data_IF_247918144836
#
_entry.id   IF_247918144836
#
_cell.length_a   1.000
_cell.length_b   1.000
_cell.length_c   1.000
_cell.angle_alpha   90.00
_cell.angle_beta   90.00
_cell.angle_gamma   90.00
#
_symmetry.space_group_name_H-M   'P 1'
#
loop_
_entity.id
_entity.type
_entity.pdbx_description
1 polymer ?
#
# COMPACT_ATOMS: atom_id res chain seq x y z
N UNK A 1 14.29 10.70 11.99
CA UNK A 1 13.21 11.28 11.67
C UNK A 1 12.46 9.69 11.42
N UNK A 2 11.27 9.29 11.25
CA UNK A 2 10.61 8.66 11.17
C UNK A 2 10.44 8.72 9.44
N UNK A 3 10.19 7.38 9.01
CA UNK A 3 10.09 7.17 7.34
C UNK A 3 9.10 6.79 6.88
N UNK A 4 8.19 7.41 6.65
CA UNK A 4 6.38 7.47 6.26
C UNK A 4 6.69 6.98 4.36
N UNK A 5 6.02 6.23 4.34
CA UNK A 5 5.67 5.77 2.73
C UNK A 5 4.06 5.53 2.72
N UNK A 6 3.84 6.27 1.21
CA UNK A 6 2.28 5.67 0.53
C UNK A 6 2.45 4.17 -0.35
N UNK A 7 1.78 3.24 -0.02
CA UNK A 7 1.68 2.09 -0.18
C UNK A 7 0.85 2.15 -1.49
N UNK A 8 1.02 1.82 -2.94
CA UNK A 8 0.15 2.25 -4.04
C UNK A 8 0.23 0.31 -4.95
N UNK A 9 -0.70 0.28 -5.41
CA UNK A 9 -0.49 -1.06 -6.39
C UNK A 9 -0.72 -0.65 -7.97
N UNK A 10 -0.27 -1.29 -8.49
CA UNK A 10 -0.69 -1.10 -10.51
C UNK A 10 -2.77 -1.73 -10.66
N UNK A 11 -2.81 -2.27 -9.88
CA UNK A 11 -4.44 -2.40 -9.84
C UNK A 11 -4.76 -3.26 -8.26
N UNK A 12 -5.85 -3.58 -8.10
CA UNK A 12 -6.69 -4.37 -7.62
C UNK A 12 -6.09 -5.79 -7.23
N UNK A 13 -5.77 -6.73 -6.00
CA UNK A 13 -5.26 -7.75 -5.99
C UNK A 13 -4.05 -8.03 -6.04
N UNK A 14 -3.29 -6.86 -6.52
CA UNK A 14 -1.89 -6.92 -6.54
C UNK A 14 -0.48 -7.72 -5.55
N UNK A 15 -1.57 -7.71 -4.50
CA UNK A 15 -0.80 -8.06 -3.10
C UNK A 15 -0.29 -6.88 -2.22
N UNK A 16 -1.01 -5.34 -2.23
CA UNK A 16 -0.44 -4.86 -1.81
C UNK A 16 -0.57 -4.88 -0.27
N UNK A 17 -1.33 -5.15 0.30
CA UNK A 17 -1.61 -5.35 1.86
C UNK A 17 -0.35 -6.35 2.39
N UNK A 18 -0.10 -7.61 1.54
CA UNK A 18 0.68 -8.74 1.57
C UNK A 18 2.22 -8.37 1.63
N UNK A 19 2.22 -6.93 0.57
CA UNK A 19 3.78 -6.72 1.14
C UNK A 19 4.06 -5.51 1.24
N UNK A 20 3.14 -4.82 1.77
CA UNK A 20 2.81 -3.88 3.31
C UNK A 20 3.01 -4.72 4.06
N UNK A 21 2.34 -5.52 4.63
CA UNK A 21 2.52 -6.79 5.67
C UNK A 21 4.00 -6.86 6.01
N UNK A 22 4.48 -7.83 4.68
CA UNK A 22 6.12 -7.80 4.69
C UNK A 22 6.62 -6.88 4.80
N UNK A 23 6.43 -5.99 4.41
CA UNK A 23 7.78 -4.61 4.83
C UNK A 23 7.74 -4.30 6.05
N UNK A 24 6.21 -4.62 6.48
CA UNK A 24 6.13 -4.00 8.40
C UNK A 24 6.61 -4.94 9.29
N UNK A 25 7.18 -6.17 9.07
CA UNK A 25 7.57 -7.24 9.49
C UNK A 25 8.76 -7.02 9.10
N UNK A 26 8.93 -6.87 8.30
CA UNK A 26 11.14 -6.62 7.43
C UNK A 26 11.59 -5.45 8.47
N UNK A 27 10.90 -4.21 8.70
CA UNK A 27 11.20 -3.40 9.27
C UNK A 27 11.60 -3.03 11.16
N UNK A 28 10.70 -4.39 11.14
CA UNK A 28 10.46 -4.62 12.77
C UNK A 28 11.48 -5.56 13.70
N UNK A 29 11.89 -6.36 12.50
CA UNK A 29 12.94 -7.52 12.49
C UNK A 29 14.31 -6.61 12.35
N UNK A 30 14.40 -5.56 11.89
CA UNK A 30 15.30 -4.49 12.02
C UNK A 30 15.40 -3.72 13.57
N UNK A 31 14.54 -4.02 14.18
CA UNK A 31 14.47 -3.07 15.32
C UNK A 31 13.66 -2.11 15.42
N UNK A 32 12.76 -1.62 14.40
CA UNK A 32 12.12 -0.43 14.20
C UNK A 32 10.79 -0.76 14.22
N UNK A 33 10.38 0.35 15.50
CA UNK A 33 8.66 0.55 15.77
C UNK A 33 8.13 0.62 14.54
N UNK A 34 6.99 0.24 13.87
CA UNK A 34 6.34 0.24 12.47
C UNK A 34 5.04 0.55 12.61
N UNK A 35 4.39 0.89 12.17
CA UNK A 35 2.96 1.70 11.83
C UNK A 35 2.66 1.23 10.65
N UNK A 36 1.27 1.14 10.44
CA UNK A 36 0.35 0.72 9.16
C UNK A 36 -1.09 1.56 9.28
N UNK A 37 -1.05 1.82 8.48
CA UNK A 37 -2.46 2.41 7.89
C UNK A 37 -3.35 2.13 7.01
N UNK A 38 -4.82 2.18 7.15
CA UNK A 38 -5.83 1.85 5.55
C UNK A 38 -6.78 2.33 5.70
N UNK A 39 -6.50 4.21 5.45
CA UNK A 39 -7.33 5.25 5.71
C UNK A 39 -8.87 5.14 5.05
N UNK A 40 -9.22 4.21 3.83
CA UNK A 40 -10.34 4.01 3.49
C UNK A 40 -9.90 2.39 2.85
N UNK A 41 -11.23 1.88 3.25
CA UNK A 41 -11.30 0.24 2.95
C UNK A 41 -12.90 0.32 2.49
N UNK A 42 -13.02 -0.43 0.95
CA UNK A 42 -14.41 -1.38 0.85
C UNK A 42 -14.35 -2.64 1.24
N UNK A 43 -15.76 -3.15 1.13
CA UNK A 43 -15.53 -4.75 1.72
C UNK A 43 -15.43 -4.97 2.95
N UNK A 44 -16.11 -4.47 3.86
CA UNK A 44 -16.17 -4.51 5.07
C UNK A 44 -16.86 -5.09 5.74
N UNK A 45 -16.44 -6.07 6.76
CA UNK A 45 -17.56 -7.52 7.33
C UNK A 45 -17.92 -6.63 8.44
N UNK A 46 -19.50 -6.84 8.92
CA UNK A 46 -20.19 -6.41 10.40
C UNK A 46 -19.48 -7.76 11.18
N UNK A 47 -19.12 -7.37 11.84
CA UNK A 47 -18.25 -7.93 13.41
C UNK A 47 -19.20 -7.22 14.76
N UNK A 48 -19.04 -7.95 15.52
CA UNK A 48 -19.30 -7.41 16.88
C UNK A 48 -18.79 -6.40 17.36
N UNK A 49 -16.99 -5.82 17.13
CA UNK A 49 -16.62 -4.85 17.11
C UNK A 49 -16.58 -3.72 15.87
N UNK A 50 -17.76 -3.59 15.46
CA UNK A 50 -18.14 -3.24 13.78
C UNK A 50 -17.71 -3.15 13.31
N UNK A 51 -17.31 -2.72 11.98
CA UNK A 51 -16.95 -2.66 10.74
C UNK A 51 -15.53 -3.58 10.81
N UNK A 52 -15.07 -4.61 9.73
CA UNK A 52 -13.91 -4.50 9.87
C UNK A 52 -13.24 -5.26 8.53
N UNK A 53 -12.15 -4.61 8.31
CA UNK A 53 -11.71 -4.53 6.86
C UNK A 53 -10.12 -5.87 7.23
N UNK A 54 -10.21 -7.09 6.22
CA UNK A 54 -9.12 -7.55 6.26
C UNK A 54 -7.89 -7.34 6.08
N UNK A 55 -7.54 -6.14 5.19
CA UNK A 55 -6.73 -5.23 4.53
C UNK A 55 -6.08 -4.72 5.86
N UNK A 56 -6.86 -3.62 6.57
CA UNK A 56 -6.66 -3.18 7.77
C UNK A 56 -6.29 -3.58 8.76
N UNK A 57 -6.78 -4.93 9.14
CA UNK A 57 -6.58 -5.85 10.34
C UNK A 57 -4.98 -6.80 9.84
N UNK A 58 -4.76 -7.02 8.50
CA UNK A 58 -3.21 -7.51 8.72
C UNK A 58 -2.61 -6.41 8.37
N UNK A 59 -2.48 -5.22 8.19
CA UNK A 59 -1.21 -3.93 8.76
C UNK A 59 -1.53 -3.83 10.33
N UNK A 60 -2.59 -4.20 10.92
CA UNK A 60 -2.55 -3.50 12.68
C UNK A 60 -1.61 -4.81 13.20
N UNK A 61 -1.70 -6.35 12.40
CA UNK A 61 -1.11 -7.86 13.19
C UNK A 61 0.69 -7.60 12.85
N UNK A 62 0.62 -7.35 11.85
CA UNK A 62 2.15 -6.71 11.34
C UNK A 62 3.21 -5.77 11.69
N UNK A 63 2.07 -4.94 12.08
CA UNK A 63 2.65 -3.46 13.13
C UNK A 63 3.25 -3.77 14.46
N UNK A 64 4.23 -3.23 14.96
CA UNK A 64 4.44 -2.78 15.99
C UNK A 64 4.03 -2.36 17.66
N UNK A 65 3.40 -0.81 16.43
CA UNK A 65 3.01 0.22 16.65
C UNK A 65 1.30 0.10 17.31
N UNK A 66 0.28 -0.55 17.98
CA UNK A 66 -0.66 -1.16 18.49
C UNK A 66 -1.83 0.04 18.43
N UNK A 67 -2.43 1.08 17.57
CA UNK A 67 -3.09 1.87 17.64
C UNK A 67 -4.59 0.95 18.01
N UNK A 68 -5.74 1.38 17.70
CA UNK A 68 -7.35 1.17 18.16
C UNK A 68 -7.72 1.07 16.40
N UNK A 69 -8.33 0.51 16.04
CA UNK A 69 -8.87 -0.33 14.94
C UNK A 69 -9.38 1.30 13.92
N UNK A 70 -10.18 2.34 14.53
CA UNK A 70 -10.55 3.31 14.06
C UNK A 70 -9.74 4.44 13.54
N UNK A 71 -8.59 4.28 14.29
CA UNK A 71 -7.23 5.01 13.61
C UNK A 71 -6.87 4.68 12.44
N UNK A 72 -6.42 2.75 12.64
CA UNK A 72 -5.59 2.00 11.41
C UNK A 72 -7.13 2.63 10.09
N UNK A 73 -8.63 2.51 10.17
CA UNK A 73 -9.17 2.18 9.32
C UNK A 73 -10.11 2.94 9.78
N UNK A 74 -10.06 4.55 9.63
CA UNK A 74 -11.03 5.53 10.03
C UNK A 74 -12.43 5.66 8.95
N UNK A 75 -12.22 4.93 8.03
CA UNK A 75 -12.78 4.80 6.98
C UNK A 75 -13.32 3.42 6.40
N UNK A 76 -13.99 2.49 7.21
CA UNK A 76 -14.53 1.24 7.02
C UNK A 76 -16.25 1.43 5.82
N UNK A 77 -16.38 0.92 5.01
CA UNK A 77 -17.21 0.84 4.34
C UNK A 77 -17.55 -0.45 3.43
N UNK A 78 -18.93 -0.98 3.95
CA UNK A 78 -19.45 -2.25 4.00
C UNK A 78 -19.23 -3.00 2.66
N UNK A 79 -19.96 -2.18 1.59
CA UNK A 79 -20.11 -2.73 -0.18
C UNK A 79 -18.72 -3.13 -0.44
N UNK A 80 -18.09 -4.30 -1.41
CA UNK A 80 -16.81 -4.86 -2.11
C UNK A 80 -16.84 -4.37 -3.44
N UNK A 81 -17.08 -2.86 -3.38
CA UNK A 81 -17.32 -1.65 -4.48
C UNK A 81 -16.18 -0.65 -4.55
N UNK A 82 -15.84 -0.11 -5.74
CA UNK A 82 -15.12 1.15 -5.51
C UNK A 82 -15.03 2.53 -4.45
N UNK A 83 -14.47 2.62 -3.79
CA UNK A 83 -14.60 3.74 -2.26
C UNK A 83 -15.56 4.35 -2.68
N UNK A 84 -15.49 5.15 -3.76
CA UNK A 84 -16.38 6.52 -3.67
C UNK A 84 -17.92 6.53 -3.51
N UNK A 85 -17.84 5.12 -4.49
CA UNK A 85 -19.62 4.60 -4.78
C UNK A 85 -20.14 3.74 -3.58
N UNK A 86 -18.99 3.07 -2.73
CA UNK A 86 -19.59 2.89 -1.65
C UNK A 86 -19.59 3.49 0.08
N UNK A 87 -18.71 4.76 -0.26
CA UNK A 87 -19.62 5.86 0.34
C UNK A 87 -20.83 6.54 0.09
N UNK A 88 -20.62 7.00 -1.48
CA UNK A 88 -21.95 7.61 -1.49
C UNK A 88 -22.75 6.44 -1.07
N UNK A 89 -23.38 5.58 -1.30
CA UNK A 89 -24.98 4.33 -0.96
C UNK A 89 -24.72 4.72 0.48
N UNK A 90 -23.66 4.60 1.59
CA UNK A 90 -23.93 4.99 2.92
C UNK A 90 -23.76 6.34 3.46
N UNK A 91 -24.15 7.43 2.56
CA UNK A 91 -24.63 8.76 2.45
C UNK A 91 -23.65 9.63 3.31
N UNK A 92 -22.25 8.81 2.92
CA UNK A 92 -21.11 9.80 3.23
C UNK A 92 -20.12 10.38 2.04
N UNK A 93 -19.39 11.46 2.35
CA UNK A 93 -18.45 12.02 1.50
C UNK A 93 -16.90 12.12 1.76
N UNK A 94 -16.39 10.85 0.54
CA UNK A 94 -15.26 11.02 1.35
C UNK A 94 -14.24 12.59 0.33
N UNK A 95 -13.08 12.92 0.88
CA UNK A 95 -12.43 13.65 0.71
C UNK A 95 -10.75 13.40 0.88
N UNK A 96 -10.07 14.01 0.36
CA UNK A 96 -8.62 14.09 0.22
C UNK A 96 -8.16 14.74 1.45
N UNK A 97 -8.47 15.67 1.54
CA UNK A 97 -7.92 16.75 3.24
C UNK A 97 -8.65 16.19 4.37
N UNK A 98 -9.47 15.52 4.25
CA UNK A 98 -10.20 14.89 5.79
C UNK A 98 -9.16 13.43 5.94
N UNK A 99 -8.98 12.71 4.73
CA UNK A 99 -8.08 11.63 5.07
C UNK A 99 -7.04 12.11 5.65
N UNK A 100 -6.05 12.97 5.00
CA UNK A 100 -5.04 13.48 5.40
C UNK A 100 -4.77 13.59 7.22
N UNK A 101 -5.80 14.98 7.58
CA UNK A 101 -5.82 15.16 8.95
C UNK A 101 -5.87 13.61 10.01
N UNK A 102 -6.68 12.33 9.61
CA UNK A 102 -6.97 11.33 10.42
C UNK A 102 -5.66 10.64 10.25
N UNK A 103 -4.50 10.55 9.00
CA UNK A 103 -3.66 9.67 8.79
C UNK A 103 -2.33 10.46 9.54
N UNK A 104 -2.27 12.05 9.77
CA UNK A 104 -1.50 12.98 10.46
C UNK A 104 -1.75 12.65 11.94
N UNK A 105 -3.13 12.85 12.48
CA UNK A 105 -3.66 12.44 13.82
C UNK A 105 -2.85 11.21 13.81
N UNK A 106 -3.05 9.88 13.17
CA UNK A 106 -2.37 8.88 13.54
C UNK A 106 -0.82 8.63 13.93
N UNK A 107 -0.44 9.23 12.75
CA UNK A 107 0.99 9.51 12.60
C UNK A 107 2.09 10.19 13.66
N UNK A 108 0.88 11.07 14.42
CA UNK A 108 1.83 11.51 15.96
C UNK A 108 2.50 10.90 16.43
N UNK A 109 1.70 9.44 16.48
CA UNK A 109 1.93 8.10 17.62
C UNK A 109 3.38 8.18 17.46
N UNK A 110 4.33 7.40 18.09
CA UNK A 110 6.10 7.70 18.52
C UNK A 110 5.90 6.43 17.70
N UNK A 111 7.01 6.29 15.98
CA UNK A 111 7.33 5.35 15.08
C UNK A 111 8.47 5.61 14.33
N UNK A 112 9.09 4.47 14.10
CA UNK A 112 10.27 4.75 13.23
C UNK A 112 10.26 4.55 12.17
N UNK A 113 8.75 3.44 11.22
CA UNK A 113 8.28 3.46 10.06
C UNK A 113 7.13 3.35 9.89
N UNK A 114 6.41 3.87 9.24
CA UNK A 114 4.75 3.99 8.73
C UNK A 114 4.74 3.71 7.21
N UNK A 115 3.45 2.69 7.00
CA UNK A 115 2.78 2.95 5.46
C UNK A 115 1.36 3.19 5.81
N UNK A 116 1.25 3.97 5.21
CA UNK A 116 -0.27 4.73 4.72
C UNK A 116 -0.66 3.93 3.14
N UNK A 117 -1.81 2.76 3.51
CA UNK A 117 -1.84 2.16 2.43
C UNK A 117 -3.27 2.53 1.37
N UNK A 118 -3.04 2.66 0.18
CA UNK A 118 -4.04 2.99 -0.76
C UNK A 118 -5.08 1.77 -0.69
N UNK A 119 -6.39 2.13 -1.23
CA UNK A 119 -7.02 1.50 -1.96
C UNK A 119 -7.42 1.00 -3.12
N UNK A 120 -7.34 -0.10 -3.98
CA UNK A 120 -7.40 0.15 -5.46
C UNK A 120 -5.98 0.48 -6.32
N UNK A 121 -6.00 1.26 -7.46
CA UNK A 121 -4.97 1.69 -7.86
C UNK A 121 -4.74 3.18 -7.96
N UNK A 122 -3.79 3.54 -8.17
CA UNK A 122 -3.14 4.61 -7.93
C UNK A 122 -4.47 5.92 -8.31
N UNK A 123 -5.27 5.79 -8.93
CA UNK A 123 -5.89 6.82 -9.68
C UNK A 123 -7.37 6.53 -8.86
N UNK A 124 -7.91 5.59 -7.96
CA UNK A 124 -9.11 5.29 -7.79
C UNK A 124 -9.81 6.58 -6.69
N UNK A 125 -10.81 6.77 -7.14
CA UNK A 125 -11.46 8.05 -7.23
C UNK A 125 -11.96 8.09 -5.44
N UNK A 126 -11.76 9.40 -4.79
CA UNK A 126 -12.49 9.30 -3.75
C UNK A 126 -13.85 10.11 -3.77
N UNK A 127 -13.75 10.72 -4.37
CA UNK A 127 -14.95 11.82 -4.88
C UNK A 127 -14.69 12.22 -6.29
N UNK A 128 -15.88 13.35 -7.04
CA UNK A 128 -16.04 13.77 -8.67
C UNK A 128 -15.17 14.59 -8.90
N UNK A 129 -13.93 14.78 -7.86
CA UNK A 129 -12.88 15.87 -7.86
C UNK A 129 -11.59 15.12 -7.68
N UNK A 130 -11.20 14.51 -6.25
CA UNK A 130 -10.34 14.17 -5.85
C UNK A 130 -10.07 12.01 -6.12
N UNK A 131 -9.07 11.79 -5.91
CA UNK A 131 -8.25 10.83 -5.75
C UNK A 131 -7.37 10.26 -5.09
N UNK A 132 -7.46 8.65 -4.70
CA UNK A 132 -6.34 8.45 -3.56
C UNK A 132 -5.06 8.88 -3.32
N UNK A 133 -4.29 9.53 -4.58
CA UNK A 133 -3.30 9.71 -4.87
C UNK A 133 -3.07 11.21 -4.58
N UNK A 134 -4.21 11.82 -4.53
CA UNK A 134 -4.53 13.06 -3.73
C UNK A 134 -4.12 13.54 -2.32
N UNK A 135 -4.35 11.93 -1.81
CA UNK A 135 -4.03 11.81 -0.33
C UNK A 135 -2.80 11.88 -0.05
N UNK A 136 -1.54 10.91 -1.01
CA UNK A 136 -0.40 10.75 -0.87
C UNK A 136 0.13 11.76 -1.15
N UNK A 137 -0.04 12.82 -2.31
CA UNK A 137 0.61 14.31 -2.80
C UNK A 137 0.43 15.46 -1.10
N UNK A 138 -0.87 15.55 -0.79
CA UNK A 138 -1.06 16.41 0.29
C UNK A 138 -0.46 15.65 1.75
N UNK A 139 -0.15 14.72 1.67
CA UNK A 139 0.40 14.09 2.76
C UNK A 139 2.12 14.72 2.49
N UNK A 140 2.42 15.06 1.39
CA UNK A 140 4.08 15.18 0.79
C UNK A 140 5.24 13.92 1.52
N UNK A 141 4.64 12.79 1.42
CA UNK A 141 5.27 11.20 1.53
C UNK A 141 5.62 10.57 0.19
N UNK A 142 6.64 9.91 0.32
CA UNK A 142 7.13 9.07 -0.86
C UNK A 142 6.45 8.10 -1.10
N UNK A 143 6.52 7.40 -2.21
CA UNK A 143 5.82 5.89 -2.62
C UNK A 143 6.43 4.97 -3.10
N UNK A 144 5.78 3.53 -2.19
CA UNK A 144 6.16 2.78 -2.87
C UNK A 144 5.14 1.92 -4.08
N UNK A 145 5.36 1.32 -4.68
CA UNK A 145 5.10 0.53 -5.85
C UNK A 145 4.87 -0.90 -6.11
N UNK A 146 3.61 -1.27 -5.56
CA UNK A 146 3.46 -3.00 -5.88
C UNK A 146 3.15 -3.08 -7.25
N UNK A 147 3.74 -3.68 -7.82
CA UNK A 147 3.79 -4.34 -9.09
C UNK A 147 3.36 -5.79 -9.06
N UNK A 148 1.97 -6.03 -9.27
CA UNK A 148 1.55 -7.33 -9.71
C UNK A 148 1.84 -8.00 -10.85
N UNK A 149 2.64 -9.18 -10.81
CA UNK A 149 3.89 -10.16 -12.10
C UNK A 149 2.55 -11.10 -12.69
N UNK A 150 2.14 -10.52 -13.59
CA UNK A 150 1.34 -10.96 -14.10
C UNK A 150 0.99 -10.43 -16.10
N UNK A 151 0.90 -10.86 -17.07
CA UNK A 151 0.62 -10.27 -18.16
C UNK A 151 0.91 -8.79 -18.27
N UNK A 152 0.82 -7.86 -19.04
CA UNK A 152 0.53 -6.71 -18.80
C UNK A 152 1.27 -5.95 -17.63
N UNK A 153 1.98 -6.56 -16.78
CA UNK A 153 2.80 -5.61 -15.78
C UNK A 153 3.41 -4.48 -16.09
N UNK A 154 4.27 -4.69 -16.95
CA UNK A 154 4.87 -3.41 -17.65
C UNK A 154 4.26 -2.42 -18.26
N UNK A 155 3.14 -2.74 -18.83
CA UNK A 155 2.50 -1.84 -18.99
C UNK A 155 1.54 -0.83 -17.94
N UNK A 156 0.77 -1.10 -17.06
CA UNK A 156 0.45 -0.84 -15.67
C UNK A 156 1.14 -0.34 -15.06
N UNK A 157 2.92 -0.71 -14.90
CA UNK A 157 3.74 -0.22 -13.86
C UNK A 157 4.05 1.07 -14.46
N UNK A 158 3.93 1.09 -15.67
CA UNK A 158 5.13 2.14 -16.35
C UNK A 158 3.68 3.60 -16.24
N UNK A 159 2.44 3.37 -16.69
CA UNK A 159 1.54 4.32 -16.70
C UNK A 159 1.53 4.58 -15.05
N UNK A 160 1.41 3.84 -13.93
CA UNK A 160 1.60 4.63 -13.16
C UNK A 160 2.51 5.40 -12.45
N UNK A 161 3.56 4.81 -12.42
CA UNK A 161 4.90 5.67 -12.55
C UNK A 161 4.68 6.71 -13.29
N UNK A 162 4.68 6.84 -14.60
CA UNK A 162 3.82 8.32 -15.21
C UNK A 162 3.21 8.98 -14.09
N UNK A 163 1.72 8.47 -13.81
CA UNK A 163 0.98 9.13 -12.99
C UNK A 163 1.58 9.99 -11.61
N UNK A 164 2.46 9.17 -11.30
CA UNK A 164 3.27 9.23 -9.82
C UNK A 164 3.85 10.95 -10.20
N UNK A 165 4.99 10.50 -11.24
CA UNK A 165 5.68 11.30 -11.58
C UNK A 165 4.70 12.86 -12.24
N UNK A 166 3.62 13.11 -12.43
CA UNK A 166 2.90 13.86 -13.02
C UNK A 166 2.53 14.37 -11.38
N UNK A 167 2.68 13.94 -10.47
CA UNK A 167 2.07 14.52 -9.12
C UNK A 167 3.35 15.03 -7.69
N UNK A 168 4.47 15.13 -9.31
CA UNK A 168 5.19 15.07 -8.54
C UNK A 168 5.76 14.37 -7.14
N UNK A 169 5.50 13.13 -7.00
CA UNK A 169 6.00 12.53 -5.79
C UNK A 169 7.52 11.56 -6.11
N UNK A 170 8.05 11.21 -4.72
CA UNK A 170 8.84 10.13 -5.51
C UNK A 170 8.54 8.65 -5.22
N UNK A 171 9.19 8.47 -6.02
CA UNK A 171 8.88 7.07 -5.80
C UNK A 171 10.10 6.60 -5.21
N UNK A 172 10.01 6.16 -3.83
CA UNK A 172 10.74 5.08 -3.31
C UNK A 172 11.31 3.89 -3.39
N UNK A 173 10.77 2.94 -4.27
CA UNK A 173 11.26 2.19 -4.69
C UNK A 173 9.82 1.76 -5.19
N UNK A 174 10.02 0.12 -5.60
CA UNK A 174 8.84 -1.08 -6.16
C UNK A 174 9.37 -2.60 -5.84
N UNK A 175 7.71 -3.04 -5.48
CA UNK A 175 8.22 -4.71 -5.24
C UNK A 175 7.59 -5.17 -6.08
N UNK A 176 8.50 -6.16 -7.10
CA UNK A 176 7.89 -7.38 -7.58
C UNK A 176 7.08 -8.50 -7.00
N UNK A 177 5.73 -8.82 -7.32
CA UNK A 177 4.85 -9.55 -6.42
C UNK A 177 4.32 -10.80 -7.19
N UNK A 178 4.76 -11.86 -7.30
CA UNK A 178 3.78 -12.70 -7.70
C UNK A 178 2.69 -13.29 -7.34
N UNK A 179 2.02 -13.23 -7.83
CA UNK A 179 0.10 -13.34 -7.48
C UNK A 179 -0.38 -14.35 -7.64
N UNK A 180 -0.12 -15.18 -8.74
CA UNK A 180 -0.16 -16.21 -8.98
C UNK A 180 -0.07 -17.81 -8.69
N UNK A 181 -0.54 -18.93 -8.55
CA UNK A 181 0.61 -20.09 -8.91
C UNK A 181 0.81 -20.46 -10.05
N UNK A 182 0.27 -20.19 -10.69
CA UNK A 182 0.74 -20.33 -12.62
C UNK A 182 2.35 -19.46 -12.56
N UNK A 183 3.20 -20.01 -12.91
CA UNK A 183 4.56 -18.93 -13.31
C UNK A 183 4.26 -18.55 -14.16
N UNK A 184 4.75 -17.24 -14.21
CA UNK A 184 4.61 -16.15 -14.88
C UNK A 184 6.10 -16.14 -15.88
N UNK A 185 5.25 -16.74 -17.39
CA UNK A 185 6.49 -16.93 -18.81
C UNK A 185 7.63 -15.59 -18.69
N UNK A 186 8.78 -15.75 -19.15
CA UNK A 186 9.55 -14.89 -18.79
C UNK A 186 9.59 -14.02 -17.97
N UNK A 187 9.52 -14.25 -16.36
CA UNK A 187 9.34 -13.59 -15.72
C UNK A 187 10.42 -12.53 -15.42
N UNK A 188 11.75 -13.16 -15.26
CA UNK A 188 13.47 -12.40 -15.54
C UNK A 188 13.41 -11.39 -16.40
N UNK A 189 13.05 -11.27 -17.97
CA UNK A 189 13.03 -10.66 -18.53
C UNK A 189 12.04 -9.64 -19.11
N UNK A 190 10.94 -9.94 -17.93
CA UNK A 190 9.80 -8.73 -17.44
C UNK A 190 9.99 -7.68 -16.05
N UNK A 191 11.02 -8.87 -15.69
CA UNK A 191 11.77 -7.90 -14.10
C UNK A 191 12.47 -6.95 -15.05
N UNK A 192 13.68 -7.35 -15.91
CA UNK A 192 14.66 -6.52 -16.29
C UNK A 192 14.00 -5.63 -17.07
N UNK A 193 13.20 -5.63 -17.69
CA UNK A 193 12.40 -4.49 -18.29
C UNK A 193 12.12 -3.24 -17.90
N UNK A 194 11.38 -3.71 -16.40
CA UNK A 194 10.81 -2.78 -15.33
C UNK A 194 12.09 -2.28 -15.30
N UNK A 195 13.36 -2.96 -14.59
CA UNK A 195 14.01 -2.60 -13.91
C UNK A 195 15.22 -1.33 -14.78
N UNK A 196 14.87 -1.95 -15.95
CA UNK A 196 15.98 -0.99 -17.10
C UNK A 196 14.76 0.63 -17.01
N UNK A 197 13.27 0.68 -16.97
CA UNK A 197 12.55 1.69 -16.83
C UNK A 197 12.13 2.41 -15.59
N UNK A 198 12.03 1.84 -14.26
CA UNK A 198 11.85 2.29 -13.57
C UNK A 198 12.88 2.86 -12.55
N UNK A 199 13.19 3.72 -12.51
CA UNK A 199 14.60 4.80 -11.36
C UNK A 199 14.65 4.32 -10.39
N UNK A 200 13.69 4.16 -9.90
CA UNK A 200 13.54 3.65 -8.10
C UNK A 200 13.81 2.73 -8.13
N UNK A 201 14.52 1.98 -6.93
CA UNK A 201 15.33 0.81 -6.61
C UNK A 201 14.01 -0.18 -6.77
N UNK A 202 14.18 -1.34 -7.35
CA UNK A 202 13.10 -2.86 -6.45
C UNK A 202 13.93 -3.22 -5.26
N UNK A 203 12.91 -3.10 -4.46
CA UNK A 203 12.64 -3.37 -3.08
C UNK A 203 12.91 -4.93 -2.73
N UNK A 204 12.52 -5.60 -4.22
CA UNK A 204 12.19 -6.93 -3.65
C UNK A 204 11.57 -7.85 -4.99
N UNK A 205 11.49 -8.83 -5.10
CA UNK A 205 11.11 -9.83 -6.25
C UNK A 205 10.38 -11.20 -5.39
N UNK A 206 9.05 -10.70 -4.80
CA UNK A 206 8.06 -11.48 -3.53
C UNK A 206 7.67 -12.67 -4.33
N UNK A 207 8.42 -13.53 -3.80
CA UNK A 207 7.43 -15.12 -3.98
C UNK A 207 5.94 -15.42 -4.00
N UNK A 208 5.30 -15.79 -4.65
CA UNK A 208 3.98 -16.64 -3.95
C UNK A 208 3.99 -16.96 -2.64
N UNK A 209 3.73 -16.68 -1.46
CA UNK A 209 3.79 -17.57 0.03
C UNK A 209 2.71 -17.48 0.52
N UNK A 210 2.39 -18.16 1.44
CA UNK A 210 0.94 -18.42 2.46
C UNK A 210 1.25 -17.22 3.36
N UNK A 211 2.03 -16.56 3.83
CA UNK A 211 2.05 -15.49 5.17
C UNK A 211 3.39 -15.01 4.48
N UNK A 212 3.40 -13.29 4.57
CA UNK A 212 3.57 -12.48 4.63
C UNK A 212 5.42 -12.47 5.70
N UNK A 213 5.57 -12.98 6.16
CA UNK A 213 6.25 -13.24 7.43
C UNK A 213 7.56 -14.43 7.21
N UNK A 214 7.02 -15.14 5.92
CA UNK A 214 7.34 -16.53 5.83
C UNK A 214 9.06 -16.11 5.09
N UNK A 215 10.00 -17.34 5.64
CA UNK A 215 11.13 -17.08 5.19
C UNK A 215 11.91 -16.85 3.79
N UNK A 216 11.07 -17.02 2.54
CA UNK A 216 11.39 -16.62 1.52
C UNK A 216 11.05 -15.69 0.62
N UNK A 217 9.48 -14.70 1.39
CA UNK A 217 9.20 -13.42 1.73
C UNK A 217 10.19 -12.41 2.19
N UNK A 218 10.64 -12.92 2.95
CA UNK A 218 11.62 -12.49 4.10
C UNK A 218 13.30 -12.16 3.98
N UNK A 219 13.54 -13.11 2.84
CA UNK A 219 14.79 -12.86 2.05
C UNK A 219 14.58 -12.03 0.68
N UNK A 220 13.81 -12.37 0.08
CA UNK A 220 13.35 -11.59 -0.86
C UNK A 220 13.39 -9.74 -1.15
N UNK A 221 13.32 -9.08 0.45
CA UNK A 221 12.76 -8.08 0.23
C UNK A 221 14.51 -7.41 0.80
N UNK A 222 14.41 -5.79 0.36
CA UNK A 222 15.17 -5.22 0.60
C UNK A 222 15.39 -3.56 0.76
N UNK A 223 15.09 -3.46 2.26
CA UNK A 223 14.53 -2.38 3.23
C UNK A 223 15.80 -1.38 3.22
N UNK A 224 16.82 -1.31 3.08
CA UNK A 224 17.99 -0.68 3.24
C UNK A 224 17.66 1.05 2.28
N UNK A 225 17.05 0.60 0.86
CA UNK A 225 17.05 2.08 0.50
C UNK A 225 15.87 3.17 0.68
N UNK A 226 14.53 2.29 1.89
CA UNK A 226 13.97 3.39 2.39
C UNK A 226 14.67 4.19 3.20
N UNK A 227 15.44 3.95 4.01
CA UNK A 227 16.36 4.41 5.19
C UNK A 227 17.08 5.37 4.63
N UNK A 228 18.19 5.49 2.99
CA UNK A 228 18.90 6.29 2.47
C UNK A 228 18.28 7.52 2.24
N UNK A 229 17.27 7.36 1.97
CA UNK A 229 16.05 8.45 1.51
C UNK A 229 16.24 9.72 1.97
#
# INVERSE_FOLDING_TARGET
MAKTFFVTGTDTEVGKTFVSAALLHAAAAMGKRTLGLKPVASGCEQTPEGLRNEDALALQQYATVKLPYAQVNPVALEPAIAPHIAAQQAGRTLSAPRLVGLCRGALMTPHDFSLVEGAGGWLTPLNPREYLSDLAAMLDIPVILVVGMRLGCINHALLTVEALRGRRLKLAGWVANQVSEETMPQLSDNLETLSARISAPCLGVVPRAEAPDSPSVQTALRLAPLFEV
#
